data_IF_465478299598
#
_entry.id   IF_465478299598
#
_cell.length_a   1.000
_cell.length_b   1.000
_cell.length_c   1.000
_cell.angle_alpha   90.00
_cell.angle_beta   90.00
_cell.angle_gamma   90.00
#
_symmetry.space_group_name_H-M   'P 1'
#
loop_
_entity.id
_entity.type
_entity.pdbx_description
1 polymer ?
#
# COMPACT_ATOMS: atom_id res chain seq x y z
N UNK A 1 19.36 0.27 -4.72
CA UNK A 1 17.77 -0.18 -5.58
C UNK A 1 18.59 -1.03 -6.69
N UNK A 2 18.42 -2.52 -6.54
CA UNK A 2 18.89 -3.54 -7.29
C UNK A 2 17.59 -3.83 -7.96
N UNK A 3 18.18 -2.90 -9.74
CA UNK A 3 17.22 -3.67 -10.64
C UNK A 3 16.62 -4.93 -10.85
N UNK A 4 15.15 -5.35 -11.11
CA UNK A 4 14.89 -6.97 -11.43
C UNK A 4 15.88 -7.22 -12.48
N UNK A 5 16.81 -7.98 -12.52
CA UNK A 5 17.35 -8.60 -13.49
C UNK A 5 15.98 -9.33 -14.04
N UNK A 6 15.21 -8.98 -15.45
CA UNK A 6 14.39 -9.05 -15.74
C UNK A 6 14.25 -9.55 -17.53
N UNK A 7 15.77 -8.92 -18.33
CA UNK A 7 16.12 -9.01 -19.04
C UNK A 7 17.09 -10.68 -18.91
N UNK A 8 17.34 -10.80 -20.64
CA UNK A 8 18.52 -11.56 -21.12
C UNK A 8 19.25 -10.67 -21.71
N UNK A 9 20.81 -10.40 -21.77
CA UNK A 9 21.65 -9.37 -22.62
C UNK A 9 22.17 -10.41 -23.97
N UNK A 10 21.54 -10.19 -25.25
CA UNK A 10 21.89 -11.38 -26.59
C UNK A 10 23.85 -11.00 -26.53
N UNK A 11 23.76 -12.07 -27.50
CA UNK A 11 25.61 -12.04 -27.80
C UNK A 11 26.12 -10.74 -28.66
N UNK A 12 25.04 -9.76 -29.27
CA UNK A 12 25.12 -8.80 -29.42
C UNK A 12 25.18 -7.45 -28.79
N UNK A 13 24.99 -7.75 -27.40
CA UNK A 13 25.32 -6.58 -26.27
C UNK A 13 23.99 -6.45 -26.18
N UNK A 14 22.94 -6.27 -26.89
CA UNK A 14 21.12 -5.71 -26.71
C UNK A 14 20.38 -6.68 -26.11
N UNK A 15 20.14 -5.79 -25.40
CA UNK A 15 18.80 -6.64 -24.02
C UNK A 15 18.01 -6.90 -24.57
N UNK A 16 17.61 -8.33 -24.21
CA UNK A 16 16.33 -9.12 -24.85
C UNK A 16 14.88 -9.59 -24.18
N UNK A 17 13.98 -9.01 -24.37
CA UNK A 17 12.72 -9.15 -23.37
C UNK A 17 12.48 -10.74 -23.65
N UNK A 18 11.49 -10.80 -22.11
CA UNK A 18 11.68 -12.52 -21.98
C UNK A 18 10.35 -12.86 -22.60
N UNK A 19 10.03 -11.94 -24.09
CA UNK A 19 9.44 -12.72 -24.87
C UNK A 19 10.03 -13.30 -26.14
N UNK A 20 11.77 -12.67 -26.22
CA UNK A 20 13.02 -13.49 -26.83
C UNK A 20 13.26 -12.04 -28.17
N UNK A 21 12.57 -10.98 -27.63
CA UNK A 21 12.31 -10.13 -28.89
C UNK A 21 13.34 -8.64 -28.28
N UNK A 22 14.66 -8.40 -29.13
CA UNK A 22 15.40 -7.47 -29.38
C UNK A 22 15.21 -6.20 -29.13
N UNK A 23 15.22 -5.51 -28.27
CA UNK A 23 14.64 -4.16 -27.64
C UNK A 23 15.49 -2.87 -28.09
N UNK A 24 14.27 -1.93 -28.75
CA UNK A 24 15.02 -0.84 -29.24
C UNK A 24 15.56 0.02 -28.12
N UNK A 25 16.99 0.79 -29.07
CA UNK A 25 17.53 1.67 -28.03
C UNK A 25 16.45 3.59 -28.18
N UNK A 26 16.04 3.83 -26.98
CA UNK A 26 14.70 4.69 -26.95
C UNK A 26 15.42 6.02 -25.84
N UNK A 27 16.80 6.17 -26.18
CA UNK A 27 17.53 7.47 -25.78
C UNK A 27 18.44 7.38 -25.14
N UNK A 28 19.54 8.58 -23.86
CA UNK A 28 20.16 8.10 -22.88
C UNK A 28 20.32 9.11 -22.42
N UNK A 29 20.26 8.83 -20.91
CA UNK A 29 20.41 9.89 -19.55
C UNK A 29 22.15 10.23 -18.93
N UNK A 30 22.95 10.91 -19.69
CA UNK A 30 24.09 11.05 -19.69
C UNK A 30 24.45 11.53 -17.96
N UNK A 31 23.99 11.97 -17.44
CA UNK A 31 23.92 12.23 -16.24
C UNK A 31 24.41 11.25 -15.09
N UNK A 32 23.51 9.53 -15.78
CA UNK A 32 23.68 8.17 -15.09
C UNK A 32 24.30 7.20 -15.82
N UNK A 33 24.74 8.06 -16.72
CA UNK A 33 25.68 7.22 -17.51
C UNK A 33 24.33 5.84 -17.81
N UNK A 34 23.29 6.20 -18.67
CA UNK A 34 22.07 5.19 -18.74
C UNK A 34 21.13 5.05 -19.88
N UNK A 35 22.02 3.82 -20.80
CA UNK A 35 21.49 3.82 -22.04
C UNK A 35 19.87 3.16 -22.08
N UNK A 36 18.72 3.89 -22.43
CA UNK A 36 16.91 3.44 -22.37
C UNK A 36 16.92 2.45 -23.23
N UNK A 37 16.08 1.94 -23.20
CA UNK A 37 15.56 0.53 -24.06
C UNK A 37 14.64 0.69 -24.49
N UNK A 38 13.49 0.65 -25.33
CA UNK A 38 11.93 0.46 -25.55
C UNK A 38 11.63 -0.83 -26.11
N UNK A 39 10.51 -1.57 -26.08
CA UNK A 39 10.18 -3.40 -26.46
C UNK A 39 9.75 -2.22 -28.23
N UNK A 40 9.74 -3.21 -29.30
CA UNK A 40 9.57 -2.79 -30.52
C UNK A 40 8.20 -2.94 -30.49
N UNK A 41 7.59 -3.24 -29.59
CA UNK A 41 5.65 -3.40 -29.80
C UNK A 41 5.08 -2.27 -28.79
N UNK A 42 5.89 -1.43 -28.71
CA UNK A 42 5.47 -0.22 -27.55
C UNK A 42 5.52 0.68 -27.88
N UNK A 43 3.93 1.09 -28.16
CA UNK A 43 3.25 2.55 -28.78
C UNK A 43 3.59 3.50 -27.45
N UNK A 44 4.20 5.05 -27.80
CA UNK A 44 4.16 5.48 -26.76
C UNK A 44 2.88 6.25 -26.18
N UNK A 45 1.98 6.08 -26.43
CA UNK A 45 0.03 6.26 -26.19
C UNK A 45 -0.08 5.16 -25.42
N UNK A 46 0.39 3.80 -26.07
CA UNK A 46 -0.55 2.83 -25.35
C UNK A 46 -0.15 1.62 -24.37
N UNK A 47 1.91 1.52 -24.47
CA UNK A 47 2.72 1.25 -23.83
C UNK A 47 2.85 -0.35 -24.99
N UNK A 48 3.53 -1.20 -24.12
CA UNK A 48 3.65 -2.90 -24.68
C UNK A 48 2.44 -3.51 -25.37
N UNK A 49 2.67 -3.86 -26.70
CA UNK A 49 1.15 -5.24 -26.27
C UNK A 49 1.50 -6.66 -26.19
N UNK A 50 2.49 -6.87 -25.73
CA UNK A 50 3.62 -8.20 -25.22
C UNK A 50 2.64 -9.03 -24.82
N UNK A 51 2.33 -9.86 -25.01
CA UNK A 51 1.87 -11.44 -24.20
C UNK A 51 1.87 -11.38 -22.93
N UNK A 52 3.25 -11.74 -22.42
CA UNK A 52 3.86 -11.51 -20.92
C UNK A 52 4.85 -9.68 -20.92
N UNK A 53 4.51 -8.92 -19.72
CA UNK A 53 4.70 -7.52 -20.12
C UNK A 53 6.30 -7.78 -19.59
N UNK A 54 7.08 -6.92 -19.68
CA UNK A 54 8.42 -6.60 -19.13
C UNK A 54 8.79 -5.78 -18.04
N UNK A 55 7.57 -5.02 -17.58
CA UNK A 55 8.21 -4.54 -16.13
C UNK A 55 6.45 -4.22 -15.69
N UNK A 56 6.57 -4.12 -14.41
CA UNK A 56 5.09 -4.02 -13.42
C UNK A 56 4.49 -2.31 -13.96
N UNK A 57 5.44 -1.90 -15.04
CA UNK A 57 4.73 -0.45 -14.74
C UNK A 57 3.93 0.24 -15.60
N UNK A 58 2.74 0.80 -15.84
CA UNK A 58 1.75 1.42 -16.84
C UNK A 58 0.81 0.54 -17.57
N UNK A 59 0.14 -0.03 -16.84
CA UNK A 59 -1.55 -0.90 -18.14
C UNK A 59 -1.23 -1.25 -18.56
N UNK A 60 -1.12 -2.51 -17.80
CA UNK A 60 -2.27 -3.89 -18.03
C UNK A 60 -2.78 -4.96 -16.64
N UNK A 61 -3.14 -4.25 -15.76
CA UNK A 61 -3.60 -5.30 -14.76
C UNK A 61 -5.28 -5.30 -14.97
N UNK A 62 -5.29 -6.16 -14.21
CA UNK A 62 -6.25 -6.91 -14.42
C UNK A 62 -7.45 -6.01 -13.49
N UNK A 63 -8.90 -5.93 -14.23
CA UNK A 63 -9.49 -4.54 -13.33
C UNK A 63 -9.47 -5.46 -11.53
N UNK A 64 -9.94 -7.04 -12.01
CA UNK A 64 -9.42 -7.34 -10.37
C UNK A 64 -8.40 -6.59 -9.61
N UNK A 65 -7.44 -6.50 -10.28
CA UNK A 65 -5.91 -6.16 -9.68
C UNK A 65 -6.06 -4.77 -9.52
N UNK A 66 -6.55 -3.93 -10.31
CA UNK A 66 -7.08 -2.37 -10.22
C UNK A 66 -7.27 -2.33 -9.02
N UNK A 67 -8.94 -2.50 -8.86
CA UNK A 67 -9.96 -3.04 -7.66
C UNK A 67 -8.83 -3.08 -6.81
N UNK A 68 -8.73 -4.02 -6.51
CA UNK A 68 -7.68 -4.23 -5.04
C UNK A 68 -6.85 -3.64 -4.27
N UNK A 69 -6.13 -2.99 -5.47
CA UNK A 69 -5.20 -1.63 -5.28
C UNK A 69 -5.73 -0.35 -4.86
N UNK A 70 -6.60 -0.31 -5.34
CA UNK A 70 -7.51 0.78 -5.20
C UNK A 70 -8.37 0.82 -3.45
N UNK A 71 -8.79 -0.66 -3.06
CA UNK A 71 -9.27 -0.96 -1.81
C UNK A 71 -8.37 -0.82 -1.28
N UNK A 72 -7.13 -1.34 -0.84
CA UNK A 72 -6.01 -1.45 -0.34
C UNK A 72 -5.86 -0.29 0.11
N UNK A 73 -5.45 0.99 -0.92
CA UNK A 73 -5.35 2.56 -0.42
C UNK A 73 -6.71 2.81 0.04
N UNK A 74 -8.13 2.65 -0.31
CA UNK A 74 -8.91 3.05 0.57
C UNK A 74 -9.02 2.63 1.85
N UNK A 75 -8.63 1.73 2.61
CA UNK A 75 -7.99 1.06 3.57
C UNK A 75 -7.21 2.31 4.59
N UNK A 76 -6.16 1.97 3.86
CA UNK A 76 -4.51 3.31 4.16
C UNK A 76 -5.53 4.56 4.63
N UNK A 77 -6.41 4.92 4.25
CA UNK A 77 -7.03 6.33 3.94
C UNK A 77 -7.58 6.28 5.11
N UNK A 78 -8.86 5.44 5.57
CA UNK A 78 -9.69 5.20 6.41
C UNK A 78 -9.14 5.11 8.21
N UNK A 79 -7.66 4.52 7.74
CA UNK A 79 -6.70 4.10 9.13
C UNK A 79 -6.43 5.38 9.81
N UNK A 80 -6.09 6.16 8.64
CA UNK A 80 -5.54 7.91 8.86
C UNK A 80 -6.67 8.69 9.11
N UNK A 81 -7.60 8.49 8.59
CA UNK A 81 -8.82 9.75 9.14
C UNK A 81 -9.10 8.91 10.58
N UNK A 82 -9.55 7.82 11.02
CA UNK A 82 -9.89 6.99 12.56
C UNK A 82 -8.40 7.91 12.98
N UNK A 83 -7.00 8.01 12.94
CA UNK A 83 -6.27 8.35 13.39
C UNK A 83 -6.44 9.48 13.68
N UNK A 84 -6.63 10.61 13.11
CA UNK A 84 -6.80 12.06 13.46
C UNK A 84 -7.93 12.29 13.52
N UNK A 85 -9.35 11.54 13.57
CA UNK A 85 -10.52 12.05 14.16
C UNK A 85 -10.90 11.61 15.49
N UNK A 86 -10.24 10.09 15.77
CA UNK A 86 -10.82 9.59 17.06
C UNK A 86 -9.41 9.44 17.90
N UNK A 87 -8.47 9.64 17.80
CA UNK A 87 -6.83 8.95 18.61
C UNK A 87 -6.39 10.64 18.97
N UNK A 88 -6.99 11.81 17.85
CA UNK A 88 -7.08 13.41 17.89
C UNK A 88 -5.03 13.05 18.01
N UNK A 89 -4.66 12.80 16.40
CA UNK A 89 -3.49 13.02 15.84
C UNK A 89 -3.31 13.96 15.29
N UNK A 90 -3.79 14.93 15.26
CA UNK A 90 -3.77 16.26 14.85
C UNK A 90 -3.05 16.91 15.80
N UNK A 91 -1.93 17.83 15.66
CA UNK A 91 -0.90 18.42 16.82
C UNK A 91 -1.55 19.01 17.48
N UNK A 92 -1.50 18.08 18.71
CA UNK A 92 -1.78 19.11 20.01
C UNK A 92 -0.67 20.12 20.19
N UNK A 93 -0.57 21.15 20.59
CA UNK A 93 0.56 22.33 20.75
C UNK A 93 1.92 21.50 21.63
N UNK A 94 2.56 20.51 21.16
CA UNK A 94 3.37 19.90 22.29
C UNK A 94 4.64 20.69 20.82
N UNK A 95 5.51 21.26 21.79
CA UNK A 95 6.68 21.15 21.37
C UNK A 95 8.14 19.96 21.43
N UNK A 96 7.71 19.20 22.42
CA UNK A 96 9.19 18.51 22.75
C UNK A 96 9.01 17.00 21.74
N UNK A 97 9.94 17.13 21.16
CA UNK A 97 10.08 15.78 20.04
C UNK A 97 9.46 14.46 21.00
N UNK A 98 10.37 14.52 21.88
CA UNK A 98 9.70 12.71 22.74
C UNK A 98 8.32 12.48 22.78
N UNK A 99 8.21 14.25 23.05
CA UNK A 99 6.31 13.50 22.72
C UNK A 99 5.63 13.44 22.22
N UNK A 100 5.75 14.12 20.80
CA UNK A 100 5.23 13.96 19.66
C UNK A 100 5.44 12.67 18.94
N UNK A 101 6.74 12.00 19.53
CA UNK A 101 7.03 10.22 19.16
C UNK A 101 6.18 9.32 19.93
N UNK A 102 6.19 9.38 21.03
CA UNK A 102 5.44 8.66 21.98
C UNK A 102 4.21 9.00 21.41
N UNK A 103 3.01 10.41 21.54
CA UNK A 103 2.06 10.46 20.77
C UNK A 103 1.44 9.54 19.71
N UNK A 104 2.53 9.86 18.47
CA UNK A 104 2.08 8.61 17.00
C UNK A 104 2.24 7.51 17.56
N UNK A 105 3.21 7.07 18.58
CA UNK A 105 3.61 5.90 18.75
C UNK A 105 2.15 4.72 19.29
N UNK A 106 1.59 5.72 20.34
CA UNK A 106 0.65 5.14 20.65
C UNK A 106 -0.38 5.08 19.88
N UNK A 107 -0.64 6.28 18.92
CA UNK A 107 -2.18 6.21 18.04
C UNK A 107 -1.68 5.46 17.12
N UNK A 108 -0.32 5.09 16.48
CA UNK A 108 0.05 4.15 15.52
C UNK A 108 -0.71 2.40 16.19
N UNK A 109 -0.26 2.21 17.72
CA UNK A 109 -0.26 0.79 18.13
C UNK A 109 -2.11 0.96 18.38
N UNK A 110 -2.48 1.63 18.72
CA UNK A 110 -4.23 1.94 18.79
C UNK A 110 -4.92 1.18 17.73
N UNK A 111 -4.69 2.02 16.18
CA UNK A 111 -4.76 1.93 15.10
C UNK A 111 -4.61 0.36 14.52
N UNK A 112 -3.00 0.02 14.93
CA UNK A 112 -2.66 -1.29 14.53
C UNK A 112 -3.83 -2.71 15.43
N UNK A 113 -3.95 -2.10 16.48
CA UNK A 113 -4.34 -3.22 17.15
C UNK A 113 -5.95 -3.08 16.77
N UNK A 114 -6.63 -2.11 16.46
CA UNK A 114 -8.16 -2.08 16.20
C UNK A 114 -8.32 -2.79 14.66
N UNK A 115 -7.18 -2.78 13.81
CA UNK A 115 -7.53 -3.32 12.28
C UNK A 115 -7.05 -4.64 12.70
N UNK A 116 -6.21 -5.43 13.06
CA UNK A 116 -6.28 -7.04 13.28
C UNK A 116 -7.48 -7.26 14.19
N UNK A 117 -7.80 -6.35 15.26
CA UNK A 117 -9.25 -7.43 15.58
C UNK A 117 -10.09 -7.12 14.95
N UNK A 118 -10.46 -5.84 13.73
CA UNK A 118 -11.45 -6.07 12.67
C UNK A 118 -11.26 -7.41 11.44
N UNK A 119 -9.75 -7.54 11.19
CA UNK A 119 -9.69 -8.29 10.25
C UNK A 119 -9.60 -9.71 11.15
N UNK A 120 -8.98 -10.23 11.91
CA UNK A 120 -9.39 -11.63 12.43
C UNK A 120 -10.11 -11.78 13.27
N UNK A 121 -11.01 -11.05 14.39
CA UNK A 121 -11.85 -11.24 14.98
C UNK A 121 -13.18 -10.98 14.10
N UNK A 122 -13.33 -9.99 13.72
CA UNK A 122 -14.85 -9.51 13.00
C UNK A 122 -14.88 -9.95 11.52
N UNK A 123 -13.90 -10.55 11.31
CA UNK A 123 -13.24 -11.11 9.57
C UNK A 123 -13.90 -9.73 8.77
N UNK A 124 -13.84 -8.15 8.78
CA UNK A 124 -14.36 -7.10 7.52
C UNK A 124 -15.98 -6.86 7.49
N UNK A 125 -16.64 -7.80 8.87
CA UNK A 125 -17.94 -7.66 8.21
C UNK A 125 -18.19 -6.33 8.74
N UNK A 126 -17.49 -5.63 10.18
CA UNK A 126 -18.03 -3.98 10.79
C UNK A 126 -17.15 -3.19 10.37
N UNK A 127 -17.77 -1.89 10.30
CA UNK A 127 -17.08 -1.21 9.53
C UNK A 127 -15.99 -0.09 10.93
N UNK A 128 -15.01 0.28 10.75
CA UNK A 128 -14.51 0.83 11.83
C UNK A 128 -14.81 1.53 12.95
N UNK A 129 -16.09 2.78 11.91
CA UNK A 129 -16.64 3.54 13.43
C UNK A 129 -17.71 2.92 13.49
N UNK A 130 -18.34 1.32 13.42
CA UNK A 130 -19.25 0.70 14.47
C UNK A 130 -18.39 0.16 15.14
N UNK A 131 -17.40 -0.11 15.23
CA UNK A 131 -16.24 -0.66 16.31
C UNK A 131 -15.93 -0.06 17.43
N UNK A 132 -15.71 1.63 16.77
CA UNK A 132 -15.51 2.30 17.86
C UNK A 132 -16.36 2.85 18.51
N UNK A 133 -17.79 3.00 18.29
CA UNK A 133 -18.89 3.49 18.71
C UNK A 133 -19.14 2.30 19.63
N UNK A 134 -19.42 1.40 19.06
CA UNK A 134 -19.55 0.44 20.39
C UNK A 134 -18.39 0.23 21.43
N UNK A 135 -17.48 0.48 20.96
CA UNK A 135 -16.20 0.38 22.08
C UNK A 135 -16.47 1.78 23.00
N UNK A 136 -16.95 2.63 22.56
CA UNK A 136 -16.88 4.35 23.59
C UNK A 136 -18.79 3.79 24.17
N UNK A 137 -19.77 3.36 23.87
CA UNK A 137 -20.76 2.93 24.61
C UNK A 137 -20.88 1.60 24.93
N UNK A 138 -19.93 0.91 24.81
CA UNK A 138 -20.05 -0.66 25.80
C UNK A 138 -19.67 -0.22 27.05
N UNK A 139 -20.94 -0.49 28.09
CA UNK A 139 -20.90 -0.75 29.78
C UNK A 139 -20.88 -1.85 29.99
N UNK A 140 -19.78 -1.94 30.82
CA UNK A 140 -20.07 -3.88 31.83
C UNK A 140 -20.22 -3.22 33.26
N UNK A 141 -21.10 -3.86 33.85
CA UNK A 141 -21.62 -3.67 35.11
C UNK A 141 -21.21 -4.93 35.82
N UNK A 142 -20.44 -5.00 36.66
CA UNK A 142 -20.29 -6.20 37.86
C UNK A 142 -21.01 -6.38 38.31
N UNK A 143 -21.59 -7.38 38.30
CA UNK A 143 -22.57 -7.62 39.71
C UNK A 143 -21.66 -8.55 40.65
N UNK A 144 -21.19 -9.43 40.43
CA UNK A 144 -20.07 -10.21 41.58
C UNK A 144 -18.62 -10.53 41.17
N UNK A 145 -18.14 -11.29 41.51
CA UNK A 145 -16.48 -11.65 41.41
C UNK A 145 -16.46 -12.13 39.91
N UNK A 146 -17.38 -12.82 39.31
CA UNK A 146 -17.36 -13.24 38.58
C UNK A 146 -18.14 -13.64 37.26
N UNK A 147 -18.68 -12.29 37.50
CA UNK A 147 -20.36 -12.21 36.82
C UNK A 147 -20.14 -10.73 36.37
N UNK A 148 -20.14 -10.54 34.71
CA UNK A 148 -20.26 -9.02 34.33
C UNK A 148 -21.85 -9.15 33.34
N UNK A 149 -22.57 -8.22 33.72
CA UNK A 149 -23.69 -7.74 32.17
C UNK A 149 -22.86 -6.89 31.55
N UNK A 150 -23.07 -7.50 29.98
CA UNK A 150 -23.29 -5.92 28.92
C UNK A 150 -24.22 -5.49 28.79
#
# INVERSE_FOLDING_TARGET
MNYKDDFTIGKDGVPICKAGRKINHDGSESSKARLKFRCPLAIRKYGCSCSVPYSDSKFRRSASAIYAAYHNLWRIEESFCIMKSQLDARSVFIQKQETITGHFLVCYLSVLLTRLFQIHILKDEYSTEESFDFIRHFRIAKISDRKYII
#
